data_IF_663372664001
#
_entry.id   IF_663372664001
#
_cell.length_a   1.000
_cell.length_b   1.000
_cell.length_c   1.000
_cell.angle_alpha   90.00
_cell.angle_beta   90.00
_cell.angle_gamma   90.00
#
_symmetry.space_group_name_H-M   'P 1'
#
loop_
_entity.id
_entity.type
_entity.pdbx_description
1 polymer ?
#
# COMPACT_ATOMS: atom_id res chain seq x y z
N UNK A 1 12.42 -1.69 10.52
CA UNK A 1 11.60 -1.11 11.84
C UNK A 1 12.14 -0.86 12.74
N UNK A 2 12.76 0.34 13.37
CA UNK A 2 13.24 0.81 14.58
C UNK A 2 13.21 -0.73 15.11
N UNK A 3 14.38 -0.84 15.81
CA UNK A 3 14.33 -2.32 16.66
C UNK A 3 14.57 -1.93 17.92
N UNK A 4 14.70 -0.62 18.77
CA UNK A 4 14.64 -0.43 20.59
C UNK A 4 14.02 0.80 20.43
N UNK A 5 12.20 0.57 20.14
CA UNK A 5 11.31 1.39 20.41
C UNK A 5 10.05 1.13 22.09
N UNK A 6 10.16 1.31 22.66
CA UNK A 6 9.34 1.26 24.00
C UNK A 6 7.70 1.12 23.57
N UNK A 7 7.20 0.48 23.91
CA UNK A 7 5.55 -0.22 23.82
C UNK A 7 4.97 1.50 24.01
N UNK A 8 3.73 1.44 23.08
CA UNK A 8 2.75 2.95 22.88
C UNK A 8 3.76 3.57 22.51
N UNK A 9 5.27 3.64 22.13
CA UNK A 9 6.00 5.17 21.49
C UNK A 9 5.23 5.25 20.11
N UNK A 10 5.47 6.99 19.83
CA UNK A 10 4.49 7.56 18.68
C UNK A 10 5.91 8.23 17.99
N UNK A 11 6.17 7.97 16.40
CA UNK A 11 6.66 8.48 15.32
C UNK A 11 6.02 9.05 15.11
N UNK A 12 6.16 10.66 15.11
CA UNK A 12 5.47 11.59 14.58
C UNK A 12 6.30 11.99 13.07
N UNK A 13 5.42 12.57 12.39
CA UNK A 13 6.13 12.69 10.92
C UNK A 13 6.00 14.37 11.20
N UNK A 14 7.40 14.96 11.90
CA UNK A 14 7.67 15.86 12.37
C UNK A 14 7.58 17.13 10.77
N UNK A 15 8.41 16.78 9.92
CA UNK A 15 8.90 17.90 9.05
C UNK A 15 7.78 17.74 7.81
N UNK A 16 6.71 16.97 8.47
CA UNK A 16 5.81 16.91 6.84
C UNK A 16 5.87 16.00 5.51
N UNK A 17 6.96 15.65 5.90
CA UNK A 17 8.11 14.64 4.57
C UNK A 17 6.25 14.11 3.81
N UNK A 18 5.34 13.36 4.43
CA UNK A 18 4.76 12.21 3.78
C UNK A 18 3.56 13.23 3.15
N UNK A 19 3.77 14.72 3.21
CA UNK A 19 2.38 15.58 2.99
C UNK A 19 2.80 15.62 1.04
N UNK A 20 3.98 15.36 0.80
CA UNK A 20 4.89 15.68 -0.55
C UNK A 20 3.91 14.63 -1.40
N UNK A 21 3.57 13.19 -1.08
CA UNK A 21 2.87 12.26 -1.63
C UNK A 21 1.06 12.37 -1.69
N UNK A 22 0.77 13.17 -0.68
CA UNK A 22 -1.01 12.97 -0.81
C UNK A 22 -1.52 13.29 -1.95
N UNK A 23 -2.46 12.62 -2.24
CA UNK A 23 -3.29 12.83 -3.40
C UNK A 23 -4.20 11.69 -4.05
N UNK A 24 -5.08 12.36 -4.85
CA UNK A 24 -5.18 11.31 -6.07
C UNK A 24 -4.63 11.27 -7.35
N UNK A 25 -4.22 9.87 -7.66
CA UNK A 25 -3.43 9.80 -9.01
C UNK A 25 -4.21 8.34 -9.45
N UNK A 26 -4.19 8.57 -11.18
CA UNK A 26 -4.50 8.19 -12.13
C UNK A 26 -3.41 7.63 -13.02
N UNK A 27 -3.56 6.20 -13.29
CA UNK A 27 -3.01 5.98 -14.82
C UNK A 27 -3.53 4.75 -16.01
N UNK A 28 -3.64 4.90 -16.67
CA UNK A 28 -3.87 3.70 -17.71
C UNK A 28 -3.17 2.33 -17.87
N UNK A 29 -3.28 1.20 -17.22
CA UNK A 29 -1.90 -0.13 -17.85
C UNK A 29 -2.93 -1.12 -17.86
N UNK A 30 -2.48 -1.57 -18.99
CA UNK A 30 -3.02 -3.04 -19.92
C UNK A 30 -4.72 -2.75 -20.15
N UNK A 31 -5.51 -1.90 -20.33
CA UNK A 31 -6.69 -1.29 -20.41
C UNK A 31 -7.12 -1.06 -19.42
N UNK A 32 -6.81 -1.36 -18.30
CA UNK A 32 -7.68 -0.96 -17.02
C UNK A 32 -7.43 0.84 -16.71
N UNK A 33 -7.90 1.05 -16.24
CA UNK A 33 -7.76 2.25 -15.52
C UNK A 33 -7.66 2.19 -13.72
N UNK A 34 -6.47 2.67 -13.27
CA UNK A 34 -6.31 2.44 -12.17
C UNK A 34 -6.25 3.95 -11.41
N UNK A 35 -7.12 4.06 -10.31
CA UNK A 35 -6.58 4.75 -9.57
C UNK A 35 -6.23 4.48 -7.57
N UNK A 36 -4.92 5.13 -7.59
CA UNK A 36 -4.97 5.72 -6.40
C UNK A 36 -5.22 6.35 -5.44
N UNK A 37 -5.48 6.76 -4.03
CA UNK A 37 -6.47 7.71 -3.24
C UNK A 37 -4.99 7.25 -2.31
N UNK A 38 -4.34 8.17 -1.75
CA UNK A 38 -2.80 8.26 -1.14
C UNK A 38 -3.62 9.05 -0.07
N UNK A 39 -3.32 9.17 1.32
CA UNK A 39 -3.73 9.44 2.67
C UNK A 39 -3.06 9.35 3.25
N UNK A 40 -2.69 10.82 4.33
CA UNK A 40 -1.59 10.95 5.63
C UNK A 40 -2.77 10.07 6.50
N UNK A 41 -2.59 8.88 7.60
CA UNK A 41 -3.06 9.09 8.78
C UNK A 41 -2.30 9.20 10.22
N UNK A 42 -3.21 10.03 11.05
CA UNK A 42 -2.47 10.70 12.20
C UNK A 42 -1.84 9.29 12.86
N UNK A 43 -0.73 9.18 14.05
CA UNK A 43 -1.01 8.28 14.99
C UNK A 43 -1.67 7.13 14.66
N UNK A 44 -1.61 5.85 13.79
CA UNK A 44 -2.25 5.19 13.73
C UNK A 44 -1.28 4.00 13.83
N UNK A 45 -2.00 2.88 14.81
CA UNK A 45 -1.68 1.68 15.49
C UNK A 45 -1.23 0.88 14.46
N UNK A 46 0.08 0.34 15.18
CA UNK A 46 0.75 -0.70 14.28
C UNK A 46 1.25 -1.89 15.23
N UNK A 47 1.26 -3.20 15.13
CA UNK A 47 1.78 -4.05 15.64
C UNK A 47 3.27 -4.58 14.65
N UNK A 48 4.13 -4.88 15.94
CA UNK A 48 5.61 -5.47 15.89
C UNK A 48 5.79 -6.52 15.41
N UNK A 49 4.73 -7.29 16.11
CA UNK A 49 4.91 -9.19 16.25
C UNK A 49 3.55 -9.43 16.48
N UNK A 50 2.42 -10.40 15.80
CA UNK A 50 1.79 -10.83 15.98
C UNK A 50 1.35 -11.91 16.91
N UNK A 51 2.66 -12.09 17.70
CA UNK A 51 2.64 -12.80 19.10
C UNK A 51 3.32 -12.85 20.43
N UNK A 52 3.68 -11.29 19.93
CA UNK A 52 3.69 -10.25 21.59
C UNK A 52 2.91 -9.26 21.48
N UNK A 53 2.02 -8.55 22.68
CA UNK A 53 1.15 -7.62 22.51
C UNK A 53 1.71 -6.12 22.80
N UNK A 54 2.91 -5.75 21.68
CA UNK A 54 3.56 -5.33 21.09
C UNK A 54 3.24 -3.92 20.43
N UNK A 55 3.13 -3.01 20.48
CA UNK A 55 2.05 -2.10 19.76
C UNK A 55 3.14 -0.72 19.78
N UNK A 56 2.97 0.17 18.51
CA UNK A 56 3.94 1.71 18.60
C UNK A 56 2.73 2.28 17.07
N UNK A 57 2.66 3.65 17.86
CA UNK A 57 1.81 4.56 16.28
C UNK A 57 3.05 5.12 15.73
N UNK A 58 2.50 5.59 14.47
CA UNK A 58 2.88 6.37 13.34
C UNK A 58 2.19 7.22 13.07
N UNK A 59 2.80 8.58 12.31
CA UNK A 59 1.80 9.05 11.32
C UNK A 59 2.25 7.76 9.61
N UNK A 60 1.27 7.78 9.26
CA UNK A 60 1.60 7.04 8.15
C UNK A 60 0.88 7.21 6.85
N UNK A 61 1.32 7.05 5.72
CA UNK A 61 0.63 7.15 4.60
C UNK A 61 0.01 5.58 3.88
N UNK A 62 -1.45 5.90 3.92
CA UNK A 62 -2.15 4.71 3.20
C UNK A 62 -2.54 4.53 1.96
N UNK A 63 -3.14 3.93 1.02
CA UNK A 63 -2.97 3.85 0.17
C UNK A 63 -4.01 3.06 -0.48
N UNK A 64 -5.36 3.42 -0.90
CA UNK A 64 -6.61 2.81 -1.30
C UNK A 64 -6.40 3.26 -2.89
N UNK A 65 -7.39 1.91 -3.44
CA UNK A 65 -7.18 1.59 -4.87
C UNK A 65 -8.82 1.48 -5.07
N UNK A 66 -8.85 1.96 -6.50
CA UNK A 66 -9.82 1.62 -7.19
C UNK A 66 -9.18 1.03 -8.91
N UNK A 67 -9.70 -0.23 -9.17
CA UNK A 67 -9.23 -0.24 -10.57
C UNK A 67 -10.55 -0.57 -11.30
N UNK A 68 -10.73 0.21 -12.25
CA UNK A 68 -12.00 -0.50 -13.62
C UNK A 68 -11.42 -1.46 -14.86
N UNK A 69 -12.15 -1.83 -15.03
CA UNK A 69 -11.79 -2.41 -16.31
C UNK A 69 -11.81 -1.92 -17.96
N UNK A 70 -11.98 -2.41 -18.92
CA UNK A 70 -12.56 -2.08 -20.11
C UNK A 70 -14.14 -1.87 -20.14
N UNK A 71 -14.87 -0.68 -20.23
CA UNK A 71 -16.17 0.02 -20.37
C UNK A 71 -16.59 0.59 -19.14
N UNK A 72 -15.37 0.60 -17.81
CA UNK A 72 -15.79 1.26 -16.81
C UNK A 72 -16.57 0.45 -15.43
N UNK A 73 -16.39 -1.44 -15.67
CA UNK A 73 -16.99 -2.00 -14.54
C UNK A 73 -15.64 -2.00 -13.63
N UNK A 74 -16.16 -1.75 -12.54
CA UNK A 74 -15.09 -2.04 -11.14
C UNK A 74 -14.94 -3.40 -10.99
N UNK A 75 -13.59 -3.51 -11.23
CA UNK A 75 -12.75 -4.78 -11.01
C UNK A 75 -12.17 -5.27 -9.45
N UNK A 76 -11.95 -4.44 -9.37
CA UNK A 76 -11.70 -3.72 -7.35
C UNK A 76 -11.69 -2.48 -6.62
N UNK A 77 -11.83 -2.84 -5.57
CA UNK A 77 -11.94 -1.16 -4.78
C UNK A 77 -11.45 -1.91 -3.19
N UNK A 78 -10.67 -0.63 -2.71
CA UNK A 78 -10.58 -0.74 -1.29
C UNK A 78 -10.87 0.95 -0.99
N UNK A 79 -11.36 1.39 -1.63
CA UNK A 79 -11.85 3.06 -1.05
C UNK A 79 -12.41 3.15 0.30
N UNK A 80 -12.81 2.13 0.42
CA UNK A 80 -14.41 2.18 1.77
C UNK A 80 -13.88 0.89 2.71
N UNK A 81 -12.79 0.43 2.52
CA UNK A 81 -12.03 -0.85 3.03
C UNK A 81 -11.83 -0.26 4.70
N UNK A 82 -11.71 -0.89 5.47
CA UNK A 82 -11.39 -0.47 7.20
C UNK A 82 -9.66 -0.84 6.82
N UNK A 83 -8.47 -0.25 7.87
CA UNK A 83 -7.27 -0.25 7.44
C UNK A 83 -6.70 -1.82 8.52
N UNK A 84 -5.72 -1.98 8.19
CA UNK A 84 -5.35 -3.46 8.50
C UNK A 84 -5.85 -4.63 8.04
N UNK A 85 -6.51 -4.91 7.16
CA UNK A 85 -7.40 -5.88 6.37
C UNK A 85 -6.40 -6.84 5.65
N UNK A 86 -7.72 -7.21 4.86
CA UNK A 86 -6.93 -7.34 3.39
C UNK A 86 -6.75 -6.56 2.16
N UNK A 87 -6.01 -6.31 1.59
CA UNK A 87 -5.88 -5.39 0.73
C UNK A 87 -5.29 -3.94 1.11
N UNK A 88 -4.90 -3.95 2.42
CA UNK A 88 -4.25 -3.13 2.98
C UNK A 88 -2.33 -2.58 2.26
N UNK A 89 -2.42 -1.31 2.11
CA UNK A 89 -1.43 -0.52 1.71
C UNK A 89 -0.85 0.21 2.69
N UNK A 90 0.20 0.36 3.64
CA UNK A 90 0.89 1.36 4.22
C UNK A 90 2.51 1.56 3.93
N UNK A 91 2.85 2.37 4.42
CA UNK A 91 4.39 2.89 3.87
C UNK A 91 5.09 2.90 5.20
N UNK A 92 6.15 1.79 4.58
CA UNK A 92 7.21 0.87 5.44
C UNK A 92 8.30 1.88 5.92
N UNK A 93 9.19 3.04 4.90
CA UNK A 93 10.10 3.63 5.16
C UNK A 93 9.83 4.49 4.51
N UNK A 94 10.34 6.13 4.29
CA UNK A 94 10.71 6.82 4.22
C UNK A 94 11.86 7.04 3.40
N UNK A 95 12.11 7.54 2.66
CA UNK A 95 13.46 7.95 1.54
C UNK A 95 14.19 9.23 1.04
N UNK A 96 13.97 10.21 2.14
CA UNK A 96 13.45 11.56 1.63
C UNK A 96 14.43 12.00 0.73
N UNK A 97 15.84 11.73 1.23
CA UNK A 97 16.64 11.83 0.02
C UNK A 97 16.76 11.66 -1.38
N UNK A 98 15.94 10.46 -1.45
CA UNK A 98 15.94 9.74 -3.04
C UNK A 98 14.17 10.16 -3.08
N UNK A 99 13.23 10.97 -2.64
CA UNK A 99 11.41 11.30 -2.84
C UNK A 99 11.14 9.96 -3.05
N UNK A 100 11.47 8.91 -2.53
CA UNK A 100 10.69 7.39 -2.84
C UNK A 100 9.99 7.53 -1.15
N UNK A 101 8.85 6.52 -1.20
CA UNK A 101 8.37 5.63 -0.05
C UNK A 101 8.19 4.32 -0.20
N UNK A 102 8.42 3.42 0.21
CA UNK A 102 8.56 1.77 -0.17
C UNK A 102 7.25 1.75 1.20
N UNK A 103 5.85 0.97 0.79
CA UNK A 103 5.16 0.47 1.08
C UNK A 103 4.68 -0.81 0.99
N UNK A 104 4.30 -1.89 1.82
CA UNK A 104 3.80 -3.09 1.91
C UNK A 104 2.66 -3.21 2.12
N UNK A 105 1.83 -3.68 1.36
CA UNK A 105 0.92 -4.40 0.91
C UNK A 105 0.48 -6.10 1.43
N UNK A 106 -0.17 -6.21 1.86
CA UNK A 106 -1.16 -7.46 3.00
C UNK A 106 -1.41 -8.68 2.09
N UNK A 107 -1.91 -8.03 1.12
CA UNK A 107 -2.10 -9.03 0.00
C UNK A 107 -3.83 -9.09 -0.03
N UNK A 108 -4.33 -10.21 -1.35
CA UNK A 108 -5.57 -10.44 -1.05
C UNK A 108 -5.75 -11.54 -0.05
N UNK A 109 -6.84 -12.40 -0.13
CA UNK A 109 -7.28 -13.08 0.71
C UNK A 109 -6.15 -14.49 1.00
N UNK A 110 -5.92 -14.94 2.11
CA UNK A 110 -4.78 -15.69 2.40
C UNK A 110 -2.94 -14.67 1.95
N UNK A 111 -3.26 -13.75 2.23
CA UNK A 111 -2.60 -13.00 1.51
C UNK A 111 -1.44 -13.08 0.04
N UNK A 112 -2.43 -13.38 -0.98
CA UNK A 112 -2.09 -13.22 -2.29
C UNK A 112 -1.58 -12.22 -2.62
N UNK A 113 -0.39 -12.28 -3.78
CA UNK A 113 0.25 -11.15 -3.86
C UNK A 113 0.46 -10.34 -2.81
N UNK A 114 0.83 -10.18 -1.34
CA UNK A 114 1.56 -9.45 -0.66
C UNK A 114 2.70 -9.11 -1.21
N UNK A 115 3.10 -7.90 -0.70
CA UNK A 115 4.71 -7.69 -1.34
C UNK A 115 5.14 -6.27 -0.99
N UNK A 116 5.76 -5.48 -1.92
CA UNK A 116 6.61 -3.98 -1.45
C UNK A 116 6.44 -3.56 -2.87
N UNK A 117 5.91 -2.32 -2.38
CA UNK A 117 5.21 -0.91 -3.19
C UNK A 117 6.49 0.06 -3.01
N UNK A 118 6.89 0.62 -4.36
CA UNK A 118 7.89 1.71 -4.07
C UNK A 118 7.45 2.86 -4.94
N UNK A 119 6.83 4.06 -4.10
CA UNK A 119 6.35 5.26 -5.17
C UNK A 119 7.25 6.24 -4.72
N UNK A 120 8.01 7.01 -5.97
CA UNK A 120 9.20 7.88 -6.31
C UNK A 120 8.48 9.14 -7.04
N UNK A 121 8.19 9.82 -6.38
CA UNK A 121 8.10 11.29 -6.54
C UNK A 121 8.90 11.88 -7.20
N UNK A 122 8.20 12.04 -8.75
CA UNK A 122 9.03 12.52 -9.62
C UNK A 122 9.11 13.72 -10.39
N UNK A 123 7.43 14.46 -10.15
CA UNK A 123 7.48 16.22 -9.80
C UNK A 123 6.40 16.35 -8.66
N UNK A 124 5.82 17.61 -8.99
CA UNK A 124 4.46 17.67 -8.40
C UNK A 124 3.26 17.35 -8.56
N UNK A 125 2.69 16.88 -9.64
CA UNK A 125 1.97 15.89 -10.21
C UNK A 125 1.75 14.55 -10.61
N UNK A 126 3.13 13.74 -10.72
CA UNK A 126 3.44 12.32 -11.08
C UNK A 126 4.64 11.56 -10.05
N UNK A 127 4.10 10.74 -9.89
CA UNK A 127 4.58 9.39 -9.29
C UNK A 127 4.87 8.33 -10.12
N UNK A 128 6.12 7.41 -9.96
CA UNK A 128 6.53 6.56 -10.08
C UNK A 128 5.75 5.05 -9.50
N UNK A 129 5.14 4.08 -9.63
CA UNK A 129 4.58 3.16 -9.09
C UNK A 129 5.66 1.66 -9.68
N UNK A 130 6.57 1.14 -8.38
CA UNK A 130 6.82 0.02 -8.65
C UNK A 130 6.59 -1.31 -7.61
N UNK A 131 6.12 -2.37 -8.16
CA UNK A 131 5.20 -3.23 -7.33
C UNK A 131 6.04 -4.89 -7.33
N UNK A 132 6.52 -5.56 -6.62
CA UNK A 132 7.19 -6.89 -6.09
C UNK A 132 6.50 -7.71 -5.28
N UNK A 133 5.78 -8.42 -5.99
CA UNK A 133 4.84 -8.99 -5.40
C UNK A 133 5.85 -10.45 -4.84
N UNK A 134 5.60 -10.78 -3.78
CA UNK A 134 6.09 -12.12 -3.13
C UNK A 134 5.20 -13.55 -4.04
N UNK A 135 5.86 -14.55 -3.47
CA UNK A 135 5.58 -15.72 -4.15
C UNK A 135 4.26 -15.55 -2.77
N UNK A 136 3.17 -16.73 -3.07
CA UNK A 136 2.51 -17.23 -1.87
C UNK A 136 2.09 -18.83 -2.17
N UNK A 137 2.70 -19.73 -1.29
CA UNK A 137 2.34 -21.17 -1.12
C UNK A 137 1.25 -21.12 -0.86
N UNK A 138 -0.21 -21.52 -1.85
CA UNK A 138 -1.43 -22.01 -1.25
C UNK A 138 -1.46 -23.87 -0.82
N UNK A 139 -1.92 -23.79 0.32
CA UNK A 139 -2.73 -25.35 0.76
C UNK A 139 -3.97 -25.34 1.13
N UNK A 140 -4.71 -26.43 1.10
CA UNK A 140 -5.95 -26.82 1.73
C UNK A 140 -6.41 -26.10 2.79
N UNK A 141 -4.85 -26.38 4.15
CA UNK A 141 -4.98 -25.94 5.17
C UNK A 141 -4.91 -24.59 5.86
N UNK A 142 -3.96 -23.79 4.86
CA UNK A 142 -4.13 -22.04 5.25
C UNK A 142 -4.68 -21.64 4.39
N UNK A 143 -5.66 -21.92 3.20
CA UNK A 143 -6.44 -21.23 2.60
C UNK A 143 -7.73 -22.03 1.85
N UNK A 144 -8.39 -22.00 2.83
CA UNK A 144 -9.50 -22.79 2.33
C UNK A 144 -10.60 -22.86 0.98
N UNK A 145 -10.96 -23.72 -0.11
CA UNK A 145 -11.52 -23.62 -1.43
C UNK A 145 -12.70 -23.00 -1.27
N UNK A 146 -13.50 -22.46 -2.31
CA UNK A 146 -12.64 -21.47 -3.50
C UNK A 146 -12.88 -20.08 -3.03
N UNK A 147 -11.89 -19.48 -3.64
CA UNK A 147 -10.70 -18.62 -3.26
C UNK A 147 -10.69 -17.28 -4.78
N UNK A 148 -10.32 -16.31 -4.49
CA UNK A 148 -10.32 -15.67 -5.64
C UNK A 148 -8.36 -15.33 -5.43
N UNK A 149 -7.58 -15.64 -6.49
CA UNK A 149 -6.54 -15.77 -6.67
C UNK A 149 -5.68 -14.84 -7.47
N UNK A 150 -6.57 -13.79 -7.96
CA UNK A 150 -6.34 -12.54 -8.59
C UNK A 150 -5.70 -11.50 -8.46
N UNK A 151 -4.52 -11.03 -8.92
CA UNK A 151 -4.11 -9.83 -8.04
C UNK A 151 -4.32 -8.65 -9.51
N UNK A 152 -4.96 -7.65 -8.66
CA UNK A 152 -5.35 -6.41 -9.91
C UNK A 152 -4.65 -5.45 -9.72
N UNK A 153 -3.84 -4.90 -8.99
CA UNK A 153 -2.84 -4.13 -8.96
C UNK A 153 -1.41 -4.22 -10.01
N UNK A 154 -1.22 -3.04 -10.14
CA UNK A 154 -0.26 -3.29 -11.62
C UNK A 154 1.12 -3.88 -11.45
N UNK A 155 1.43 -5.28 -11.48
CA UNK A 155 2.97 -5.78 -11.01
C UNK A 155 3.67 -5.29 -12.48
N UNK A 156 4.30 -4.30 -12.34
CA UNK A 156 5.41 -3.54 -13.03
C UNK A 156 6.36 -2.71 -12.43
N UNK A 157 7.22 -1.84 -12.84
CA UNK A 157 8.23 -1.23 -12.61
C UNK A 157 7.97 -0.03 -13.25
N UNK A 158 8.04 1.36 -13.09
CA UNK A 158 8.27 3.01 -13.35
C UNK A 158 6.88 3.52 -13.92
N UNK A 159 5.95 1.97 -13.58
CA UNK A 159 4.52 2.78 -13.97
C UNK A 159 3.85 4.21 -13.50
N UNK A 160 3.85 4.85 -14.39
CA UNK A 160 3.69 6.60 -14.26
C UNK A 160 2.25 6.89 -13.85
N UNK A 161 2.19 7.56 -12.96
CA UNK A 161 0.80 7.88 -12.33
C UNK A 161 0.62 9.31 -12.53
N UNK A 162 -1.00 10.28 -12.85
CA UNK A 162 -0.47 11.66 -12.73
C UNK A 162 -1.59 11.83 -11.50
N UNK A 163 -1.31 12.62 -10.64
CA UNK A 163 -2.60 13.95 -10.14
C UNK A 163 -3.87 14.29 -10.77
N UNK A 164 -4.86 13.86 -10.27
CA UNK A 164 -6.31 14.70 -10.55
C UNK A 164 -6.46 15.86 -10.06
#
# INVERSE_FOLDING_TARGET
MPMNLPNDSYIKDYNNELDSFIGVFKTLYNGKEITLDISKKIKKKFTRNSSTVSYYYKDALVIRFLIKGSFGNVLQTTLNSLDDEKHFISNTIVLTPQNIVKFYYTGADCGIGWGNIEIKKLNNVQISWSYYPNSTTLDNINCPNPIDTKVYLPETENLVFTKQ
#
